data_IF_289877355127
#
_entry.id   IF_289877355127
#
_cell.length_a   1.000
_cell.length_b   1.000
_cell.length_c   1.000
_cell.angle_alpha   90.00
_cell.angle_beta   90.00
_cell.angle_gamma   90.00
#
_symmetry.space_group_name_H-M   'P 1'
#
loop_
_entity.id
_entity.type
_entity.pdbx_description
1 polymer ?
#
# COMPACT_ATOMS: atom_id res chain seq x y z
N UNK A 1 19.09 -31.50 -8.21
CA UNK A 1 19.98 -30.82 -8.63
C UNK A 1 20.23 -29.22 -7.76
N UNK A 2 20.78 -29.75 -6.56
CA UNK A 2 20.78 -28.32 -5.05
C UNK A 2 21.81 -27.18 -5.83
N UNK A 3 20.86 -25.98 -6.24
CA UNK A 3 21.52 -24.76 -6.64
C UNK A 3 21.99 -24.17 -5.28
N UNK A 4 23.12 -24.31 -4.80
CA UNK A 4 23.86 -23.39 -4.30
C UNK A 4 23.73 -21.91 -4.87
N UNK A 5 22.65 -21.18 -4.76
CA UNK A 5 22.20 -19.68 -5.19
C UNK A 5 23.05 -18.89 -4.13
N UNK A 6 23.95 -17.87 -4.55
CA UNK A 6 24.27 -17.31 -3.97
C UNK A 6 23.23 -15.97 -3.46
N UNK A 7 22.35 -16.61 -2.03
CA UNK A 7 21.23 -15.32 -1.71
C UNK A 7 21.85 -13.61 -1.81
N UNK A 8 21.95 -12.93 -2.95
CA UNK A 8 22.01 -11.79 -2.88
C UNK A 8 20.59 -11.28 -2.46
N UNK A 9 20.95 -10.25 -1.37
CA UNK A 9 19.54 -9.50 -1.36
C UNK A 9 19.32 -9.03 -2.17
N UNK A 10 17.66 -8.95 -2.69
CA UNK A 10 17.19 -8.53 -3.56
C UNK A 10 17.25 -6.79 -3.83
N UNK A 11 17.95 -6.27 -5.03
CA UNK A 11 17.69 -4.54 -4.79
C UNK A 11 16.22 -4.25 -4.62
N UNK A 12 15.90 -3.11 -4.06
CA UNK A 12 14.25 -2.65 -4.45
C UNK A 12 14.58 -1.73 -5.72
N UNK A 13 13.22 -2.08 -6.55
CA UNK A 13 13.11 -1.43 -7.57
C UNK A 13 12.77 0.53 -7.54
N UNK A 14 12.39 0.87 -6.25
CA UNK A 14 12.24 1.83 -6.06
C UNK A 14 13.55 3.03 -5.50
N UNK A 15 14.50 2.04 -5.08
CA UNK A 15 15.71 2.72 -4.96
C UNK A 15 16.94 1.97 -4.74
N UNK A 16 17.72 2.72 -4.21
CA UNK A 16 18.92 1.37 -4.20
C UNK A 16 19.09 1.11 -2.91
N UNK A 17 18.29 0.34 -1.63
CA UNK A 17 18.25 -0.32 -0.56
C UNK A 17 17.77 -1.60 -0.67
N UNK A 18 18.31 -2.87 0.20
CA UNK A 18 17.59 -3.61 0.35
C UNK A 18 16.15 -3.98 0.07
N UNK A 19 15.81 -5.03 -0.51
CA UNK A 19 13.67 -5.27 -0.89
C UNK A 19 14.07 -6.18 0.26
N UNK A 20 13.15 -5.68 1.36
CA UNK A 20 12.70 -6.29 2.49
C UNK A 20 11.01 -5.60 2.49
N UNK A 21 10.30 -6.83 3.65
CA UNK A 21 8.79 -6.35 4.00
C UNK A 21 8.81 -5.47 4.03
N UNK A 22 9.32 -4.54 5.23
CA UNK A 22 9.37 -3.63 5.85
C UNK A 22 9.38 -1.79 4.92
N UNK A 23 10.06 -2.69 4.25
CA UNK A 23 11.08 -1.35 3.32
C UNK A 23 9.98 -1.78 2.28
N UNK A 24 9.77 -2.06 1.67
CA UNK A 24 8.60 -2.26 0.74
C UNK A 24 7.35 -1.79 0.52
N UNK A 25 6.76 -2.14 1.84
CA UNK A 25 5.42 -1.37 2.39
C UNK A 25 5.32 -0.40 3.62
N UNK A 26 6.65 -0.14 4.28
CA UNK A 26 6.60 0.91 5.05
C UNK A 26 7.67 2.27 4.71
N UNK A 27 8.99 1.42 4.73
CA UNK A 27 9.79 2.50 5.38
C UNK A 27 10.52 3.39 3.48
N UNK A 28 9.90 2.74 2.42
CA UNK A 28 10.59 3.58 1.14
C UNK A 28 9.93 4.77 1.20
N UNK A 29 10.56 5.55 0.66
CA UNK A 29 10.14 7.14 0.38
C UNK A 29 8.74 7.62 -0.45
N UNK A 30 8.77 6.09 -1.28
CA UNK A 30 7.82 6.00 -2.74
C UNK A 30 6.64 5.70 -1.73
N UNK A 31 6.31 4.72 -0.92
CA UNK A 31 5.60 4.34 -0.28
C UNK A 31 4.90 4.95 1.34
N UNK A 32 6.49 5.74 1.97
CA UNK A 32 5.73 6.72 2.60
C UNK A 32 4.69 8.00 2.13
N UNK A 33 5.17 8.38 0.98
CA UNK A 33 4.20 9.20 0.19
C UNK A 33 2.65 8.66 0.38
N UNK A 34 2.32 7.82 -0.55
CA UNK A 34 1.53 7.09 -0.41
C UNK A 34 0.47 6.89 0.86
N UNK A 35 1.34 6.81 1.97
CA UNK A 35 0.82 6.33 3.19
C UNK A 35 0.25 8.00 3.58
N UNK A 36 0.93 8.60 3.94
CA UNK A 36 0.97 10.13 4.06
C UNK A 36 -0.26 10.89 3.27
N UNK A 37 -0.06 10.58 1.50
CA UNK A 37 -1.77 10.97 1.41
C UNK A 37 -2.86 10.85 1.57
N UNK A 38 -2.95 9.59 1.59
CA UNK A 38 -3.79 8.73 2.22
C UNK A 38 -4.42 9.44 3.40
N UNK A 39 -3.46 9.54 4.61
CA UNK A 39 -3.44 9.78 5.80
C UNK A 39 -4.28 11.28 6.37
N UNK A 40 -3.50 12.37 5.40
CA UNK A 40 -3.78 13.36 4.59
C UNK A 40 -5.36 14.06 4.84
N UNK A 41 -5.85 12.96 3.74
CA UNK A 41 -7.26 12.92 3.34
C UNK A 41 -8.15 12.42 4.16
N UNK A 42 -7.41 11.59 5.63
CA UNK A 42 -8.64 11.50 6.66
C UNK A 42 -8.35 12.20 7.69
N UNK A 43 -7.22 12.78 8.08
CA UNK A 43 -7.10 13.91 9.06
C UNK A 43 -6.04 13.07 9.85
N UNK A 44 -5.52 12.40 9.70
CA UNK A 44 -4.89 10.77 10.54
C UNK A 44 -3.24 11.87 10.69
N UNK A 45 -2.57 11.40 11.29
CA UNK A 45 -1.58 11.88 11.95
C UNK A 45 -1.26 10.42 12.14
N UNK A 46 -0.01 9.34 11.19
CA UNK A 46 0.75 8.56 10.96
C UNK A 46 1.43 8.09 12.04
N UNK A 47 1.68 6.76 12.84
CA UNK A 47 2.70 6.56 13.77
C UNK A 47 3.82 6.49 13.13
N UNK A 48 5.13 6.59 13.99
CA UNK A 48 6.17 5.77 13.49
C UNK A 48 6.24 4.87 13.44
N UNK A 49 6.16 3.72 12.78
CA UNK A 49 6.39 2.38 12.77
C UNK A 49 6.77 1.57 11.69
N UNK A 50 7.47 0.40 12.03
CA UNK A 50 8.36 -0.32 10.89
C UNK A 50 7.58 -2.01 11.09
N UNK A 51 6.16 -1.79 11.38
CA UNK A 51 5.21 -2.65 11.97
C UNK A 51 4.33 -2.59 11.02
N UNK A 52 3.88 -3.79 9.94
CA UNK A 52 2.62 -3.55 9.11
C UNK A 52 1.27 -3.79 9.78
N UNK A 53 1.34 -4.99 10.52
CA UNK A 53 0.36 -5.08 11.41
C UNK A 53 -0.20 -3.86 12.63
N UNK A 54 0.89 -2.95 13.10
CA UNK A 54 0.47 -1.91 13.77
C UNK A 54 -0.57 -0.69 12.82
N UNK A 55 0.31 -0.44 11.68
CA UNK A 55 -0.06 0.31 10.19
C UNK A 55 -2.07 0.19 10.10
N UNK A 56 -1.95 -1.77 9.81
CA UNK A 56 -3.32 -1.84 9.42
C UNK A 56 -4.32 -1.60 10.69
N UNK A 57 -3.69 -1.95 12.15
CA UNK A 57 -4.47 -1.71 12.94
C UNK A 57 -4.88 -0.60 13.57
N UNK A 58 -3.57 0.72 13.06
CA UNK A 58 -3.95 2.59 13.23
C UNK A 58 -5.26 2.68 11.88
N UNK A 59 -5.18 1.84 11.04
CA UNK A 59 -6.10 2.64 10.61
C UNK A 59 -7.88 1.85 10.54
N UNK A 60 -7.48 0.62 11.24
CA UNK A 60 -8.81 -0.17 11.73
C UNK A 60 -8.97 0.96 12.67
N UNK A 61 -8.80 1.68 13.75
CA UNK A 61 -9.04 1.84 14.76
C UNK A 61 -9.30 3.59 14.83
N UNK A 62 -8.57 3.78 13.53
CA UNK A 62 -9.25 5.08 13.24
C UNK A 62 -10.46 5.59 13.01
N UNK A 63 -11.55 4.61 12.79
CA UNK A 63 -13.05 5.04 12.73
C UNK A 63 -13.49 5.16 14.29
N UNK A 64 -14.96 6.06 13.90
CA UNK A 64 -15.44 6.07 14.79
C UNK A 64 -16.96 5.14 15.70
N UNK A 65 -16.58 4.19 14.67
CA UNK A 65 -17.83 3.58 14.77
C UNK A 65 -17.14 2.08 14.48
N UNK A 66 -17.95 1.09 15.02
CA UNK A 66 -17.35 -0.67 14.75
C UNK A 66 -17.76 -1.23 13.08
N UNK A 67 -18.62 -0.18 12.36
CA UNK A 67 -19.02 -0.86 11.10
C UNK A 67 -17.20 -1.39 10.19
N UNK A 68 -17.71 -2.77 10.44
CA UNK A 68 -16.76 -3.49 9.94
C UNK A 68 -15.82 -3.49 8.47
N UNK A 69 -16.84 -2.67 7.77
CA UNK A 69 -17.03 -1.94 6.61
C UNK A 69 -16.86 -0.14 5.84
N UNK A 70 -16.37 0.12 7.26
CA UNK A 70 -15.61 1.59 6.54
C UNK A 70 -14.57 1.35 5.68
N UNK A 71 -14.87 2.35 4.58
CA UNK A 71 -13.85 2.63 3.49
C UNK A 71 -12.20 2.79 4.06
N UNK A 72 -12.48 3.47 5.00
CA UNK A 72 -10.29 3.51 6.03
C UNK A 72 -10.35 1.99 6.25
N UNK A 73 -10.91 0.85 6.37
CA UNK A 73 -10.39 -0.10 6.78
C UNK A 73 -9.64 -0.93 5.57
N UNK A 74 -10.60 -0.56 4.08
CA UNK A 74 -9.66 -1.11 3.06
C UNK A 74 -8.86 0.04 2.71
N UNK A 75 -8.21 0.85 2.86
CA UNK A 75 -7.47 1.69 2.42
C UNK A 75 -6.04 1.08 2.80
N UNK A 76 -5.32 0.31 3.97
CA UNK A 76 -4.30 -0.35 3.89
C UNK A 76 -4.27 -1.34 3.26
N UNK A 77 -4.76 -2.21 2.87
CA UNK A 77 -5.18 -3.10 2.13
C UNK A 77 -5.20 -2.94 0.61
N UNK A 78 -5.54 -1.91 -0.05
CA UNK A 78 -5.25 -1.45 -1.51
C UNK A 78 -4.14 -0.87 -1.15
N UNK A 79 -3.37 -0.34 -0.44
CA UNK A 79 -1.90 0.19 -0.60
C UNK A 79 -0.87 -0.78 -0.44
N UNK A 80 -1.14 -2.06 0.47
CA UNK A 80 -0.69 -3.29 0.34
C UNK A 80 -0.24 -3.40 -0.84
N UNK A 81 -1.90 -4.03 -1.62
CA UNK A 81 -2.24 -4.61 -3.11
C UNK A 81 -1.53 -3.67 -4.25
N UNK A 82 -1.37 -2.71 -4.20
CA UNK A 82 -1.09 -1.72 -5.28
C UNK A 82 0.65 -1.05 -5.22
N UNK A 83 1.00 -1.36 -3.85
CA UNK A 83 2.61 -0.99 -3.91
C UNK A 83 3.54 -2.43 -4.23
N UNK A 84 2.22 -3.90 -3.65
CA UNK A 84 3.14 -4.97 -4.00
C UNK A 84 2.75 -4.98 -6.08
N UNK A 85 1.91 -4.53 -6.33
CA UNK A 85 1.50 -4.21 -7.82
C UNK A 85 2.82 -3.67 -8.92
N UNK A 86 2.86 -2.59 -8.30
CA UNK A 86 3.94 -1.81 -8.30
C UNK A 86 5.42 -2.60 -8.72
N UNK A 87 5.83 -3.09 -7.56
CA UNK A 87 7.11 -3.76 -7.54
C UNK A 87 7.03 -5.03 -8.25
N UNK A 88 6.27 -5.67 -8.95
CA UNK A 88 6.24 -6.62 -9.46
C UNK A 88 5.59 -6.11 -11.19
N UNK A 89 5.42 -5.40 -11.71
CA UNK A 89 5.50 -4.55 -12.86
C UNK A 89 7.13 -3.57 -12.56
N UNK A 90 7.71 -3.33 -12.04
CA UNK A 90 8.58 -2.69 -11.90
C UNK A 90 10.09 -3.77 -12.33
N UNK A 91 9.65 -4.96 -11.47
CA UNK A 91 10.22 -6.36 -11.39
C UNK A 91 10.71 -7.18 -12.80
N UNK A 92 9.60 -7.47 -12.93
CA UNK A 92 9.32 -8.43 -14.24
C UNK A 92 9.06 -7.37 -15.20
N UNK A 93 8.27 -6.22 -15.83
CA UNK A 93 8.06 -5.45 -16.84
C UNK A 93 8.67 -4.45 -17.20
N UNK A 94 9.71 -3.77 -16.24
CA UNK A 94 10.68 -2.68 -16.54
C UNK A 94 10.12 -1.46 -16.36
N UNK A 95 8.35 -1.27 -15.80
CA UNK A 95 8.04 -0.25 -15.41
C UNK A 95 8.27 0.23 -14.33
N UNK A 96 8.63 1.72 -14.23
CA UNK A 96 9.24 2.41 -13.42
C UNK A 96 8.02 2.28 -11.74
N UNK A 97 9.10 2.52 -10.76
CA UNK A 97 8.40 2.39 -9.57
C UNK A 97 7.45 3.58 -9.46
N UNK A 98 6.60 3.71 -9.27
CA UNK A 98 5.67 5.40 -9.07
C UNK A 98 4.54 5.31 -7.52
N UNK A 99 4.77 6.61 -7.02
CA UNK A 99 4.03 6.96 -6.45
C UNK A 99 2.79 7.24 -6.65
N UNK A 100 2.72 7.78 -7.85
CA UNK A 100 1.23 8.59 -8.03
C UNK A 100 0.46 7.04 -8.66
N UNK A 101 1.13 6.47 -9.29
CA UNK A 101 0.15 5.58 -9.85
C UNK A 101 -0.50 4.41 -8.54
N UNK A 102 0.62 4.49 -7.86
CA UNK A 102 -0.19 3.67 -6.28
C UNK A 102 -1.39 4.41 -6.00
N UNK A 103 -1.05 5.95 -5.81
CA UNK A 103 -2.07 6.54 -4.80
C UNK A 103 -3.42 6.41 -6.16
N UNK A 104 -3.71 6.69 -8.00
CA UNK A 104 -4.28 6.70 -8.47
C UNK A 104 -5.18 5.49 -8.50
N UNK A 105 -4.33 4.55 -9.00
CA UNK A 105 -4.57 3.27 -8.53
C UNK A 105 -5.85 2.66 -7.36
N UNK A 106 -5.42 2.85 -6.05
CA UNK A 106 -6.39 2.97 -5.09
C UNK A 106 -7.56 3.84 -4.91
N UNK A 107 -7.52 5.23 -5.28
CA UNK A 107 -8.49 5.91 -6.16
C UNK A 107 -9.35 5.25 -6.71
N UNK A 108 -8.87 4.37 -7.77
CA UNK A 108 -9.99 4.31 -8.96
C UNK A 108 -10.69 3.34 -8.11
N UNK A 109 -10.38 2.52 -7.46
CA UNK A 109 -10.60 1.08 -6.86
C UNK A 109 -11.82 1.43 -6.02
N UNK A 110 -11.66 2.38 -5.28
CA UNK A 110 -12.01 3.42 -4.36
C UNK A 110 -13.71 3.88 -4.86
N UNK A 111 -13.42 4.89 -6.10
CA UNK A 111 -14.35 4.96 -6.72
C UNK A 111 -15.52 4.07 -7.53
N UNK A 112 -14.46 2.91 -8.22
CA UNK A 112 -15.96 2.19 -8.45
C UNK A 112 -16.90 1.70 -7.02
N UNK A 113 -15.75 1.01 -6.08
CA UNK A 113 -16.74 0.74 -5.09
C UNK A 113 -17.36 1.10 -5.03
N UNK A 114 -17.51 2.90 -4.38
CA UNK A 114 -18.82 3.56 -4.50
C UNK A 114 -19.62 3.28 -5.13
N UNK A 115 -19.76 3.55 -6.93
CA UNK A 115 -20.32 3.68 -7.86
C UNK A 115 -20.99 2.18 -7.87
N UNK A 116 -20.58 0.71 -7.58
CA UNK A 116 -21.09 -0.73 -7.11
C UNK A 116 -21.71 -0.04 -6.19
N UNK A 117 -21.40 0.11 -5.16
CA UNK A 117 -23.02 0.54 -3.87
C UNK A 117 -24.22 1.22 -4.33
N UNK A 118 -24.11 2.30 -5.10
CA UNK A 118 -24.90 3.04 -5.70
C UNK A 118 -25.97 2.46 -6.24
N UNK A 119 -24.80 1.84 -7.22
CA UNK A 119 -26.02 0.52 -8.57
C UNK A 119 -26.62 -0.36 -7.36
N UNK A 120 -26.09 -0.82 -6.39
CA UNK A 120 -26.99 -1.96 -5.56
C UNK A 120 -28.01 -1.46 -4.90
N UNK A 121 -28.17 -0.38 -4.62
CA UNK A 121 -29.10 0.52 -3.58
C UNK A 121 -30.42 0.79 -4.53
N UNK A 122 -30.72 0.45 -5.81
CA UNK A 122 -32.28 0.57 -6.72
C UNK A 122 -32.71 -0.68 -6.27
#
# INVERSE_FOLDING_TARGET
MRQKGFSFPSKCQCCEAEETVPHLFIESTAVQGVWQYFAALFGLCLCDTRSLTHIVYFWRYSTPFHSDLHIRTLIPFLILWFSWMQRNAAKYHGVPFSTDDIIFEVQRHLRTLYAAQTLTST
#
